data_IF_805199697441
#
_entry.id   IF_805199697441
#
_cell.length_a   1.000
_cell.length_b   1.000
_cell.length_c   1.000
_cell.angle_alpha   90.00
_cell.angle_beta   90.00
_cell.angle_gamma   90.00
#
_symmetry.space_group_name_H-M   'P 1'
#
loop_
_entity.id
_entity.type
_entity.pdbx_description
1 polymer ?
#
# COMPACT_ATOMS: atom_id res chain seq x y z
N UNK A 1 -9.11 2.74 -1.43
CA UNK A 1 -8.32 2.28 -0.28
C UNK A 1 -8.70 3.82 0.33
N UNK A 2 -9.27 4.34 1.95
CA UNK A 2 -9.14 5.13 2.28
C UNK A 2 -7.47 5.79 2.04
N UNK A 3 -8.05 7.27 2.15
CA UNK A 3 -6.84 7.92 1.62
C UNK A 3 -5.99 8.29 2.67
N UNK A 4 -6.13 7.73 3.97
CA UNK A 4 -5.43 7.92 5.14
C UNK A 4 -4.79 7.13 6.03
N UNK A 5 -5.29 5.77 5.37
CA UNK A 5 -4.35 4.76 5.61
C UNK A 5 -3.55 3.98 5.01
N UNK A 6 -2.70 2.77 5.78
CA UNK A 6 -2.02 2.19 4.71
C UNK A 6 -2.56 -0.03 4.56
N UNK A 7 -2.95 -0.23 3.57
CA UNK A 7 -3.35 -1.66 3.53
C UNK A 7 -2.24 -2.50 3.19
N UNK A 8 -1.39 -3.24 4.65
CA UNK A 8 -0.66 -4.18 4.32
C UNK A 8 -1.00 -5.48 4.03
N UNK A 9 -2.21 -5.90 3.94
CA UNK A 9 -2.53 -7.15 3.95
C UNK A 9 -3.46 -7.00 2.99
N UNK A 10 -3.93 -7.87 1.71
CA UNK A 10 -4.85 -7.87 0.89
C UNK A 10 -5.15 -8.83 0.15
N UNK A 11 -6.37 -9.60 0.33
CA UNK A 11 -6.57 -10.62 -0.03
C UNK A 11 -7.42 -10.44 -1.69
N UNK A 12 -6.23 -11.23 -2.76
CA UNK A 12 -6.74 -10.99 -4.20
C UNK A 12 -7.98 -11.70 -4.58
N UNK A 13 -9.71 -10.90 -4.39
CA UNK A 13 -10.86 -11.66 -4.72
C UNK A 13 -10.63 -12.77 -6.02
N UNK A 14 -9.89 -12.80 -6.85
CA UNK A 14 -9.88 -13.39 -7.90
C UNK A 14 -9.08 -14.85 -8.22
N UNK A 15 -8.20 -14.70 -7.05
CA UNK A 15 -7.24 -15.84 -6.46
C UNK A 15 -7.06 -16.19 -5.30
N UNK A 16 -7.69 -15.45 -4.37
CA UNK A 16 -7.51 -15.72 -2.77
C UNK A 16 -6.22 -16.10 -2.10
N UNK A 17 -5.51 -15.56 -2.63
CA UNK A 17 -4.02 -15.59 -2.11
C UNK A 17 -4.20 -14.13 -1.48
N UNK A 18 -3.54 -13.72 0.01
CA UNK A 18 -3.14 -12.85 0.71
C UNK A 18 -1.29 -11.91 0.34
N UNK A 19 -1.63 -10.97 -0.37
CA UNK A 19 -0.46 -10.60 -1.25
C UNK A 19 -0.25 -9.06 0.23
N UNK A 20 0.95 -9.43 0.29
CA UNK A 20 2.24 -8.48 0.76
C UNK A 20 2.96 -7.87 0.19
N UNK A 21 3.07 -6.51 0.38
CA UNK A 21 4.38 -5.70 0.10
C UNK A 21 5.56 -6.44 0.00
N UNK A 22 6.20 -5.94 -0.95
CA UNK A 22 7.53 -6.36 -0.96
C UNK A 22 8.60 -5.47 -0.24
N UNK A 23 9.84 -6.34 -0.24
CA UNK A 23 10.65 -5.88 0.88
C UNK A 23 11.39 -4.35 0.14
N UNK A 24 11.32 -3.31 0.90
CA UNK A 24 11.51 -1.83 0.34
C UNK A 24 10.63 -1.15 -0.07
N UNK A 25 8.77 -1.80 -0.13
CA UNK A 25 7.38 -1.11 -0.24
C UNK A 25 6.89 -1.15 0.74
N UNK A 26 6.06 -0.11 0.97
CA UNK A 26 4.87 0.43 1.96
C UNK A 26 3.39 -0.30 2.36
N UNK A 27 3.32 -1.34 1.16
CA UNK A 27 1.79 -1.55 1.20
C UNK A 27 1.51 -2.06 -0.17
N UNK A 28 0.48 -3.04 0.37
CA UNK A 28 0.49 -3.79 -1.36
C UNK A 28 -0.07 -2.82 -2.40
N UNK A 29 -0.36 -1.68 -2.13
CA UNK A 29 -0.43 -0.83 -3.20
C UNK A 29 0.86 -0.35 -3.90
N UNK A 30 1.53 -0.39 -2.88
CA UNK A 30 2.95 0.47 -3.29
C UNK A 30 3.84 -0.71 -4.36
N UNK A 31 3.26 -1.63 -3.92
CA UNK A 31 4.38 -3.06 -4.44
C UNK A 31 3.49 -3.51 -5.85
N UNK A 32 2.31 -3.80 -6.03
CA UNK A 32 1.22 -4.27 -6.88
C UNK A 32 0.33 -3.12 -7.42
N UNK A 33 0.84 -1.78 -7.06
CA UNK A 33 -0.66 -0.55 -7.61
C UNK A 33 0.71 0.03 -8.55
N UNK A 34 -0.39 0.51 -9.98
CA UNK A 34 0.36 1.69 -10.66
C UNK A 34 0.31 2.73 -10.29
N UNK A 35 -0.12 3.56 -9.44
CA UNK A 35 -0.30 4.28 -8.98
C UNK A 35 0.18 4.10 -7.26
N UNK A 36 1.02 5.41 -6.80
CA UNK A 36 1.84 5.13 -5.43
C UNK A 36 0.98 5.43 -3.91
N UNK A 37 0.85 5.15 -3.58
CA UNK A 37 -0.83 5.05 -2.14
C UNK A 37 -0.57 6.43 -1.86
N UNK A 38 -2.07 7.13 -1.64
CA UNK A 38 -2.17 8.38 -1.50
C UNK A 38 -1.60 8.85 -0.01
N UNK A 39 -1.30 8.25 0.81
CA UNK A 39 -0.14 9.08 1.93
C UNK A 39 0.62 9.66 1.16
N UNK A 40 1.48 8.27 0.63
CA UNK A 40 3.10 9.15 0.00
C UNK A 40 2.69 10.46 -0.61
N UNK A 41 1.73 10.35 -1.74
CA UNK A 41 1.36 11.73 -2.17
C UNK A 41 0.81 12.98 -1.69
N UNK A 42 0.06 12.64 -0.40
CA UNK A 42 -0.37 13.72 0.87
C UNK A 42 1.38 14.06 1.59
N UNK A 43 1.64 13.15 2.27
CA UNK A 43 2.80 13.85 2.98
C UNK A 43 3.75 13.95 2.37
N UNK A 44 4.44 13.74 1.42
CA UNK A 44 5.61 14.35 0.22
C UNK A 44 7.28 13.33 0.70
N UNK A 45 6.56 12.26 1.78
CA UNK A 45 7.88 11.99 2.75
C UNK A 45 7.91 10.49 2.63
N UNK A 46 8.76 9.34 2.09
CA UNK A 46 8.86 8.13 2.20
C UNK A 46 8.66 7.98 3.34
N UNK A 47 8.05 8.41 4.23
CA UNK A 47 7.36 7.87 5.83
C UNK A 47 5.90 7.63 5.24
N UNK A 48 5.48 6.46 4.90
CA UNK A 48 4.81 5.65 4.91
C UNK A 48 4.12 4.96 6.03
N UNK A 49 2.75 5.58 6.20
CA UNK A 49 1.43 5.23 7.36
C UNK A 49 2.92 5.79 8.52
N UNK A 50 2.86 7.15 9.06
CA UNK A 50 3.54 7.81 9.93
C UNK A 50 2.32 7.20 11.09
N UNK A 51 1.87 6.59 11.62
CA UNK A 51 1.04 6.31 13.00
C UNK A 51 -0.50 6.08 12.56
#
# INVERSE_FOLDING_TARGET
MPTDACQWFYECERCKVVLRPKAGDCCVFCSFGTHKCPPIQADGSSSCCSR
#
